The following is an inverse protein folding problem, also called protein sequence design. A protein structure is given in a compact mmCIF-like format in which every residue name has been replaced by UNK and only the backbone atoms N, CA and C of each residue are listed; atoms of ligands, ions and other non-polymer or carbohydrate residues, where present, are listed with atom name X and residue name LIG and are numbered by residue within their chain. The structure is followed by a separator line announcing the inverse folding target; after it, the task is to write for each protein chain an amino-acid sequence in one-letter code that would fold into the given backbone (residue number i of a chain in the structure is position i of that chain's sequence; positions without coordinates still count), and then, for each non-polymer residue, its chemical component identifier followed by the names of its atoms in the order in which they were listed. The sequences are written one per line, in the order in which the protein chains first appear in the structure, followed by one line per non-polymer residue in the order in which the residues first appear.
data_IF_514859431163
#
_entry.id   IF_514859431163
#
_cell.length_a   1.000
_cell.length_b   1.000
_cell.length_c   1.000
_cell.angle_alpha   90.00
_cell.angle_beta   90.00
_cell.angle_gamma   90.00
#
_symmetry.space_group_name_H-M   'P 1'
#
loop_
_entity.id
_entity.type
_entity.pdbx_description
1 polymer ?
#
# COMPACT_ATOMS: atom_id res chain seq x y z
N UNK A 1 -4.36 28.94 -66.00
CA UNK A 1 -2.95 27.80 -66.43
C UNK A 1 -2.86 27.14 -64.77
N UNK A 2 -2.90 25.41 -64.66
CA UNK A 2 -3.00 25.02 -63.68
C UNK A 2 -1.87 24.65 -63.49
N UNK A 3 -1.40 24.27 -62.50
CA UNK A 3 -0.02 23.13 -61.88
C UNK A 3 -0.80 22.81 -60.38
N UNK A 4 -0.62 21.84 -60.51
CA UNK A 4 -1.02 20.93 -59.72
C UNK A 4 0.56 20.32 -59.03
N UNK A 5 0.16 20.14 -57.26
CA UNK A 5 1.38 19.56 -56.82
C UNK A 5 0.75 18.29 -56.53
N UNK A 6 1.44 17.62 -56.92
CA UNK A 6 1.36 16.05 -56.32
C UNK A 6 1.90 15.50 -55.50
N UNK A 7 1.49 14.48 -54.41
CA UNK A 7 2.92 13.97 -53.28
C UNK A 7 4.00 13.12 -53.70
N UNK A 8 5.21 13.17 -52.94
CA UNK A 8 6.23 12.41 -53.14
C UNK A 8 6.03 10.99 -52.12
N UNK A 9 6.20 10.06 -52.77
CA UNK A 9 5.81 8.82 -52.37
C UNK A 9 6.90 8.39 -50.99
N UNK A 10 5.64 7.44 -50.44
CA UNK A 10 5.62 6.88 -49.31
C UNK A 10 6.97 5.57 -48.98
N UNK A 11 8.21 6.05 -48.18
CA UNK A 11 9.21 4.90 -47.88
C UNK A 11 8.65 4.34 -46.65
N UNK A 12 7.89 3.30 -46.40
CA UNK A 12 7.69 2.14 -45.57
C UNK A 12 9.57 1.53 -45.75
N UNK A 13 9.31 0.59 -44.58
CA UNK A 13 10.37 -0.36 -44.11
C UNK A 13 11.52 0.20 -43.57
N UNK A 14 11.53 0.69 -41.94
CA UNK A 14 12.37 0.30 -40.69
C UNK A 14 11.75 -0.43 -39.92
N UNK A 15 12.26 -2.12 -39.93
CA UNK A 15 11.67 -3.42 -39.57
C UNK A 15 11.60 -2.80 -38.11
N UNK A 16 10.64 -3.35 -37.57
CA UNK A 16 10.25 -3.80 -36.18
C UNK A 16 10.87 -4.81 -35.99
N UNK A 17 12.30 -4.76 -34.97
CA UNK A 17 12.63 -5.53 -33.78
C UNK A 17 11.54 -6.05 -32.77
N UNK A 18 10.40 -6.09 -33.48
CA UNK A 18 9.42 -6.51 -31.87
C UNK A 18 10.15 -7.66 -31.26
N UNK A 19 11.40 -7.37 -30.10
CA UNK A 19 11.85 -8.21 -29.23
C UNK A 19 10.81 -8.62 -28.22
N UNK A 20 10.32 -9.43 -28.86
CA UNK A 20 8.76 -10.40 -27.52
C UNK A 20 9.35 -10.37 -26.62
N UNK A 21 9.29 -9.73 -25.38
CA UNK A 21 9.61 -9.46 -24.10
C UNK A 21 8.61 -10.05 -23.18
N UNK A 22 9.28 -11.71 -23.49
CA UNK A 22 7.85 -13.19 -22.14
C UNK A 22 7.81 -12.37 -21.64
N UNK A 23 6.56 -12.01 -20.87
CA UNK A 23 6.26 -11.11 -19.94
C UNK A 23 6.40 -12.34 -19.11
N UNK A 24 7.30 -12.51 -17.71
CA UNK A 24 7.02 -13.42 -16.74
C UNK A 24 5.81 -12.83 -15.96
N UNK A 25 4.88 -13.32 -15.88
CA UNK A 25 3.54 -13.09 -14.57
C UNK A 25 3.87 -13.46 -13.57
N UNK A 26 3.55 -12.50 -12.47
CA UNK A 26 3.34 -12.09 -11.37
C UNK A 26 3.72 -13.48 -10.60
N UNK A 27 2.47 -14.26 -10.58
CA UNK A 27 2.61 -15.87 -10.10
C UNK A 27 4.00 -16.52 -10.55
N UNK A 28 4.18 -16.42 -11.53
CA UNK A 28 5.32 -16.82 -11.80
C UNK A 28 6.81 -16.86 -11.34
N UNK A 29 6.67 -14.94 -10.98
CA UNK A 29 8.09 -14.54 -10.01
C UNK A 29 8.01 -15.04 -8.97
N UNK A 30 6.66 -15.23 -8.37
CA UNK A 30 6.71 -15.48 -7.12
C UNK A 30 7.18 -17.27 -7.07
N UNK A 31 6.99 -18.08 -7.62
CA UNK A 31 6.84 -19.01 -8.15
C UNK A 31 8.34 -19.63 -8.22
N UNK A 32 9.17 -18.39 -9.31
CA UNK A 32 10.58 -18.77 -9.76
C UNK A 32 11.12 -18.57 -8.18
N UNK A 33 10.53 -17.33 -7.58
CA UNK A 33 11.70 -16.78 -6.16
C UNK A 33 11.88 -18.20 -5.23
N UNK A 34 10.35 -18.44 -5.25
CA UNK A 34 10.51 -20.22 -4.60
C UNK A 34 11.25 -21.09 -5.06
N UNK A 35 11.34 -21.52 -6.42
CA UNK A 35 11.98 -22.34 -7.06
C UNK A 35 13.38 -22.17 -7.31
N UNK A 36 13.91 -21.08 -7.30
CA UNK A 36 15.20 -20.49 -7.48
C UNK A 36 15.98 -20.61 -6.52
N UNK A 37 15.60 -20.81 -5.14
CA UNK A 37 16.04 -20.90 -3.88
C UNK A 37 16.52 -22.42 -3.49
N UNK A 38 15.57 -23.49 -4.26
CA UNK A 38 15.67 -24.83 -4.44
C UNK A 38 16.76 -25.68 -5.40
N UNK A 39 17.23 -24.53 -6.21
CA UNK A 39 18.52 -25.53 -7.02
C UNK A 39 19.93 -25.10 -6.74
N UNK A 40 20.13 -24.26 -5.64
CA UNK A 40 21.72 -24.64 -5.30
C UNK A 40 21.73 -25.46 -4.55
N UNK A 41 20.96 -27.02 -3.86
CA UNK A 41 21.85 -27.64 -3.08
C UNK A 41 20.75 -28.81 -3.74
N UNK A 42 21.58 -30.23 -4.20
CA UNK A 42 21.43 -31.53 -5.22
C UNK A 42 22.31 -32.03 -4.30
N UNK A 43 22.37 -32.62 -2.99
CA UNK A 43 23.35 -33.61 -2.78
C UNK A 43 22.44 -34.23 -1.51
N UNK A 44 22.56 -35.85 -2.50
CA UNK A 44 21.84 -37.00 -1.36
C UNK A 44 22.01 -36.91 -0.21
N UNK A 45 21.06 -36.40 0.76
CA UNK A 45 20.52 -36.71 1.81
C UNK A 45 19.29 -36.58 1.95
N UNK A 46 18.29 -37.17 3.02
CA UNK A 46 17.09 -37.52 3.16
C UNK A 46 16.72 -35.73 3.77
N UNK A 47 16.01 -35.29 3.04
CA UNK A 47 16.14 -33.62 3.25
C UNK A 47 15.43 -33.94 4.48
N UNK A 48 15.99 -33.28 6.05
CA UNK A 48 14.83 -32.80 6.92
C UNK A 48 14.60 -31.56 6.29
N UNK A 49 13.37 -31.83 6.02
CA UNK A 49 12.38 -30.96 5.67
C UNK A 49 12.72 -29.43 6.02
N UNK A 50 13.54 -28.78 4.72
CA UNK A 50 13.90 -27.21 5.39
C UNK A 50 12.65 -26.97 5.69
N UNK A 51 12.39 -26.44 6.70
CA UNK A 51 10.84 -25.59 7.44
C UNK A 51 11.05 -24.00 6.52
N UNK A 52 10.57 -23.51 5.61
CA UNK A 52 10.81 -22.77 4.87
C UNK A 52 10.51 -21.41 5.86
N UNK A 53 10.96 -20.30 5.73
CA UNK A 53 10.97 -19.36 6.39
C UNK A 53 10.76 -18.19 6.62
N UNK A 54 9.57 -17.61 6.85
CA UNK A 54 8.97 -16.24 6.62
C UNK A 54 8.75 -15.33 7.75
N UNK A 55 9.87 -13.73 7.44
CA UNK A 55 9.95 -13.15 8.24
C UNK A 55 8.71 -11.92 8.33
N UNK A 56 8.47 -11.71 9.39
CA UNK A 56 7.40 -10.73 9.43
C UNK A 56 7.81 -9.26 10.26
N UNK A 57 7.84 -8.14 9.57
CA UNK A 57 8.56 -6.87 9.59
C UNK A 57 6.97 -5.69 9.87
N UNK A 58 6.54 -5.84 10.97
CA UNK A 58 5.61 -4.65 10.94
C UNK A 58 4.98 -3.70 11.91
N UNK A 59 4.95 -2.82 11.70
CA UNK A 59 4.48 -1.55 12.95
C UNK A 59 3.10 -1.61 13.27
N UNK A 60 3.17 -2.23 14.38
CA UNK A 60 1.64 -2.64 15.04
C UNK A 60 1.61 -1.93 16.35
N UNK A 61 0.13 -1.48 16.75
CA UNK A 61 -0.30 -1.04 17.94
C UNK A 61 -0.49 -2.13 19.13
N UNK A 62 0.54 -2.13 19.36
CA UNK A 62 0.59 -3.61 20.44
C UNK A 62 -0.80 -4.32 21.74
N UNK A 63 -1.52 -2.24 21.55
CA UNK A 63 -2.42 -2.08 22.52
C UNK A 63 -4.00 -2.77 21.54
N UNK A 64 -4.05 -2.76 20.00
CA UNK A 64 -5.24 -2.83 19.55
C UNK A 64 -4.34 -3.02 18.24
N UNK A 65 -3.66 -4.40 16.87
CA UNK A 65 -3.43 -4.21 16.26
C UNK A 65 -4.65 -3.75 14.61
N UNK A 66 -4.52 -3.15 14.05
CA UNK A 66 -5.68 -2.95 12.68
C UNK A 66 -5.75 -4.32 12.33
N UNK A 67 -6.70 -4.81 12.02
CA UNK A 67 -7.39 -5.78 11.27
C UNK A 67 -6.37 -5.75 9.55
N UNK A 68 -5.36 -6.89 9.37
CA UNK A 68 -4.97 -6.74 7.98
C UNK A 68 -5.15 -7.88 7.16
N UNK A 69 -6.20 -7.46 6.61
CA UNK A 69 -7.24 -8.52 5.61
C UNK A 69 -5.84 -9.17 4.50
N UNK A 70 -5.20 -8.31 3.86
CA UNK A 70 -4.01 -8.66 2.93
C UNK A 70 -3.31 -9.49 3.55
N UNK A 71 -2.79 -9.46 4.91
CA UNK A 71 -1.81 -10.17 5.78
C UNK A 71 -2.43 -11.62 5.78
N UNK A 72 -3.74 -11.49 5.86
CA UNK A 72 -4.76 -12.89 5.99
C UNK A 72 -5.24 -13.78 4.97
N UNK A 73 -5.10 -12.92 3.62
CA UNK A 73 -5.43 -13.47 2.43
C UNK A 73 -3.84 -14.04 1.96
N UNK A 74 -2.90 -13.42 2.03
CA UNK A 74 -1.61 -13.80 2.05
C UNK A 74 -1.09 -15.24 3.04
N UNK A 75 -1.68 -15.32 4.19
CA UNK A 75 -1.52 -16.22 4.76
C UNK A 75 -2.26 -17.89 4.49
N UNK A 76 -3.42 -17.44 4.30
CA UNK A 76 -4.77 -18.35 3.41
C UNK A 76 -4.31 -18.70 2.01
N UNK A 77 -3.28 -17.95 1.13
CA UNK A 77 -3.31 -18.49 -0.18
C UNK A 77 -1.88 -19.93 0.12
N UNK A 78 -0.68 -19.22 1.01
CA UNK A 78 0.01 -19.77 1.61
C UNK A 78 -0.27 -21.62 1.57
N UNK A 79 -1.43 -21.26 2.83
CA UNK A 79 -1.65 -22.39 3.10
C UNK A 79 -2.73 -23.61 2.10
N UNK A 80 -2.65 -23.14 0.80
CA UNK A 80 -3.46 -23.37 -0.25
C UNK A 80 -2.41 -23.87 -1.08
N UNK A 81 -1.96 -23.21 -1.13
CA UNK A 81 -0.31 -23.76 -1.50
C UNK A 81 0.96 -25.12 -0.89
N UNK A 82 -0.26 -25.58 0.78
CA UNK A 82 1.08 -26.37 1.13
C UNK A 82 1.83 -25.70 1.90
N UNK A 83 1.83 -24.28 2.06
CA UNK A 83 3.06 -23.69 3.37
C UNK A 83 1.61 -23.33 4.98
N UNK A 84 1.83 -24.12 5.78
CA UNK A 84 1.74 -24.23 6.45
C UNK A 84 2.04 -24.07 8.21
N UNK A 85 1.99 -23.19 8.72
CA UNK A 85 2.83 -22.65 9.94
C UNK A 85 2.47 -23.90 11.18
N UNK A 86 4.34 -24.25 11.60
CA UNK A 86 4.23 -25.23 12.28
C UNK A 86 4.40 -26.33 11.55
N UNK A 87 3.67 -26.76 10.27
CA UNK A 87 4.26 -27.93 9.84
C UNK A 87 5.45 -27.57 9.40
N UNK A 88 5.36 -27.39 7.71
CA UNK A 88 6.82 -26.63 6.53
C UNK A 88 7.06 -25.26 7.13
N UNK A 89 6.02 -24.42 7.51
CA UNK A 89 6.51 -22.98 7.59
C UNK A 89 6.80 -22.65 9.19
N UNK A 90 7.70 -21.60 9.48
CA UNK A 90 8.02 -20.86 10.48
C UNK A 90 7.83 -19.68 10.33
N UNK A 91 7.21 -19.11 11.07
CA UNK A 91 6.82 -17.42 11.10
C UNK A 91 7.05 -16.78 11.68
N UNK A 92 8.58 -15.96 11.94
CA UNK A 92 9.47 -15.15 12.59
C UNK A 92 8.91 -13.75 12.53
N UNK A 93 7.90 -13.40 13.86
CA UNK A 93 7.16 -12.01 13.87
C UNK A 93 8.13 -10.92 14.54
N UNK A 94 8.31 -9.98 14.26
CA UNK A 94 8.78 -8.63 14.55
C UNK A 94 8.01 -7.72 14.67
N UNK A 95 6.82 -7.46 15.60
CA UNK A 95 6.40 -6.39 15.52
C UNK A 95 7.36 -5.26 16.23
N UNK A 96 7.35 -3.78 15.58
CA UNK A 96 8.19 -2.72 16.42
C UNK A 96 6.89 -1.82 17.05
N UNK A 97 7.77 -1.42 18.13
CA UNK A 97 7.12 -0.98 19.03
C UNK A 97 7.10 0.83 18.69
N UNK A 98 8.05 0.97 18.04
CA UNK A 98 8.19 2.43 17.42
C UNK A 98 9.01 2.54 16.33
N UNK A 99 9.29 3.53 15.18
CA UNK A 99 9.91 3.31 13.99
C UNK A 99 11.15 3.13 13.84
N UNK A 100 12.07 3.29 14.84
CA UNK A 100 13.59 3.60 15.11
C UNK A 100 14.26 2.20 15.34
N UNK A 101 13.04 1.03 15.99
CA UNK A 101 13.17 -0.47 16.49
C UNK A 101 13.38 -0.78 14.88
N UNK A 102 12.67 -0.54 13.65
CA UNK A 102 12.71 -1.66 12.60
C UNK A 102 14.15 -1.75 12.00
N UNK A 103 15.08 -0.82 11.84
CA UNK A 103 16.20 -1.48 11.10
C UNK A 103 16.57 -2.80 12.16
N UNK A 104 17.03 -2.61 13.34
CA UNK A 104 17.27 -3.82 13.92
C UNK A 104 16.53 -4.76 14.46
N UNK A 105 15.66 -4.74 14.10
CA UNK A 105 14.51 -5.76 13.94
C UNK A 105 14.69 -6.51 12.64
N UNK A 106 14.75 -5.43 11.45
CA UNK A 106 14.85 -6.17 10.13
C UNK A 106 16.01 -6.76 10.11
N UNK A 107 17.35 -6.53 10.44
CA UNK A 107 18.66 -7.07 10.59
C UNK A 107 18.60 -8.98 11.44
N UNK A 108 18.05 -8.85 12.67
CA UNK A 108 17.74 -9.50 13.26
C UNK A 108 17.09 -10.46 12.35
N UNK A 109 15.59 -10.35 11.17
CA UNK A 109 15.32 -11.73 10.59
C UNK A 109 16.36 -11.85 9.24
N UNK A 110 17.14 -11.09 9.23
CA UNK A 110 18.03 -11.27 7.84
C UNK A 110 19.24 -12.54 8.73
N UNK A 111 19.56 -12.12 10.05
CA UNK A 111 20.53 -12.91 10.81
C UNK A 111 20.01 -14.20 11.04
N UNK A 112 18.58 -14.22 10.99
CA UNK A 112 18.08 -15.53 11.02
C UNK A 112 18.21 -16.59 10.08
N UNK A 113 18.47 -16.02 8.89
CA UNK A 113 18.66 -16.45 7.09
C UNK A 113 16.30 -16.48 6.95
N UNK A 114 15.94 -15.82 7.16
CA UNK A 114 14.36 -15.60 6.37
C UNK A 114 14.69 -16.14 5.02
N UNK A 115 13.86 -16.86 4.66
CA UNK A 115 13.55 -17.64 2.93
C UNK A 115 12.58 -16.14 2.36
N UNK A 116 11.47 -15.26 3.06
CA UNK A 116 10.94 -14.17 2.12
C UNK A 116 10.80 -13.38 3.34
N UNK A 117 10.85 -12.25 3.37
CA UNK A 117 10.39 -10.92 3.85
C UNK A 117 9.30 -9.98 3.99
N UNK A 118 8.06 -10.57 4.93
CA UNK A 118 7.10 -9.93 4.08
C UNK A 118 6.91 -8.38 4.96
N UNK A 119 6.80 -7.55 4.76
CA UNK A 119 6.59 -6.35 5.40
C UNK A 119 5.03 -4.71 5.25
N UNK A 120 4.53 -4.74 6.28
CA UNK A 120 3.68 -3.55 6.47
C UNK A 120 4.05 -2.53 6.48
N UNK A 121 3.73 -1.68 5.65
CA UNK A 121 4.17 -0.53 5.51
C UNK A 121 4.80 0.42 5.47
N UNK A 122 5.46 1.56 4.66
CA UNK A 122 6.46 1.92 3.92
C UNK A 122 7.51 1.93 4.87
N UNK A 123 8.16 2.25 6.26
CA UNK A 123 9.01 2.36 6.91
C UNK A 123 9.29 1.20 7.13
N UNK A 124 8.39 0.06 7.25
CA UNK A 124 9.01 -1.30 7.51
C UNK A 124 9.91 -2.33 5.92
N UNK A 125 9.02 -1.75 5.11
CA UNK A 125 9.64 -1.92 4.08
C UNK A 125 11.04 -1.27 3.28
N UNK A 126 11.08 -0.09 4.13
CA UNK A 126 12.26 0.82 4.08
C UNK A 126 13.38 -0.08 4.65
N UNK A 127 13.36 -0.17 6.06
CA UNK A 127 14.24 -0.95 6.80
C UNK A 127 14.57 -2.11 6.54
N UNK A 128 13.58 -2.94 5.61
CA UNK A 128 13.79 -4.26 4.89
C UNK A 128 14.97 -4.22 4.34
N UNK A 129 15.08 -3.59 2.92
CA UNK A 129 15.51 -3.19 2.10
C UNK A 129 17.43 -2.59 2.27
N UNK A 130 17.18 -2.17 3.52
CA UNK A 130 18.25 -1.18 4.19
C UNK A 130 18.90 -2.76 4.40
N UNK A 131 18.49 -3.69 5.41
CA UNK A 131 18.70 -4.66 5.43
C UNK A 131 19.42 -5.73 5.02
N UNK A 132 19.12 -5.70 3.58
CA UNK A 132 19.45 -7.22 2.49
C UNK A 132 19.13 -6.49 0.65
N UNK A 133 20.35 -6.82 0.38
CA UNK A 133 19.57 -6.53 -1.46
C UNK A 133 18.93 -7.85 -1.75
N UNK A 134 19.00 -9.33 -1.41
CA UNK A 134 19.17 -10.64 -1.88
C UNK A 134 17.83 -11.66 -1.32
N UNK A 135 17.40 -11.12 -0.18
CA UNK A 135 16.32 -11.82 0.67
C UNK A 135 15.58 -11.05 0.25
N UNK A 136 14.15 -12.27 -0.90
CA UNK A 136 12.96 -11.41 -1.49
C UNK A 136 12.42 -10.89 -0.47
N UNK A 137 11.68 -9.64 -0.94
CA UNK A 137 10.37 -8.58 0.15
C UNK A 137 9.33 -8.48 -0.57
N UNK A 138 8.19 -9.24 0.27
CA UNK A 138 6.98 -8.90 -0.38
C UNK A 138 6.38 -7.79 0.52
N UNK A 139 5.92 -6.75 0.13
CA UNK A 139 5.23 -5.22 0.74
C UNK A 139 3.98 -5.32 0.66
N UNK A 140 3.26 -4.80 1.65
CA UNK A 140 1.73 -4.23 1.78
C UNK A 140 2.05 -3.36 2.01
N UNK A 141 2.20 -1.77 1.15
CA UNK A 141 2.20 -0.61 1.73
C UNK A 141 1.24 0.71 0.87
N UNK A 142 0.62 1.66 1.72
CA UNK A 142 0.22 2.73 1.15
C UNK A 142 0.97 3.81 0.05
N UNK A 143 2.77 3.81 0.26
CA UNK A 143 3.13 4.48 -0.67
C UNK A 143 3.58 4.29 -2.48
N UNK A 144 3.82 4.88 -3.18
CA UNK A 144 3.85 4.68 -4.61
C UNK A 144 4.80 3.44 -4.51
N UNK A 145 5.74 2.62 -5.36
CA UNK A 145 6.82 1.80 -5.23
C UNK A 145 8.18 1.98 -5.71
N UNK A 146 8.21 3.60 -6.28
CA UNK A 146 9.15 4.07 -7.08
C UNK A 146 9.67 4.84 -5.36
N UNK A 147 9.07 4.79 -4.77
CA UNK A 147 9.35 6.08 -3.70
C UNK A 147 9.87 5.19 -2.51
N UNK A 148 9.34 3.46 -2.50
CA UNK A 148 10.22 2.84 -1.79
C UNK A 148 11.46 1.82 -2.22
N UNK A 149 11.79 2.59 -3.76
CA UNK A 149 12.78 2.06 -4.77
C UNK A 149 12.13 0.92 -5.57
N UNK A 150 11.30 0.28 -5.67
CA UNK A 150 10.93 -0.63 -6.67
C UNK A 150 11.31 0.56 -8.44
N UNK A 151 11.87 -0.01 -9.52
CA UNK A 151 11.80 0.61 -10.48
C UNK A 151 10.26 0.81 -11.20
N UNK A 152 9.47 -0.67 -10.71
CA UNK A 152 7.65 -0.11 -10.74
C UNK A 152 7.31 -1.37 -10.31
N UNK A 153 5.42 -1.23 -9.84
CA UNK A 153 4.72 -2.82 -9.84
C UNK A 153 4.91 -4.00 -11.35
N UNK A 154 4.76 -3.55 -12.10
CA UNK A 154 4.88 -4.31 -13.93
C UNK A 154 7.00 -4.98 -13.65
N UNK A 155 7.80 -4.16 -12.97
CA UNK A 155 9.08 -4.81 -13.18
C UNK A 155 9.68 -4.48 -11.90
N UNK A 156 10.20 -5.33 -11.00
CA UNK A 156 10.85 -3.86 -9.78
C UNK A 156 11.51 -3.76 -9.67
N UNK A 157 12.86 -4.58 -10.65
CA UNK A 157 14.42 -4.22 -10.61
C UNK A 157 15.08 -4.84 -9.52
N UNK A 158 14.50 -5.53 -8.59
CA UNK A 158 15.66 -6.14 -7.52
C UNK A 158 14.27 -7.02 -6.94
N UNK A 159 14.79 -7.20 -5.14
CA UNK A 159 14.59 -8.03 -4.37
C UNK A 159 12.51 -7.45 -3.84
N UNK A 160 12.31 -6.55 -3.94
CA UNK A 160 11.29 -6.15 -3.96
C UNK A 160 9.93 -6.20 -4.36
N UNK A 161 8.95 -6.96 -3.90
CA UNK A 161 7.34 -6.80 -5.02
C UNK A 161 6.31 -7.02 -3.77
N UNK A 162 5.24 -6.54 -4.20
CA UNK A 162 4.18 -7.05 -3.15
C UNK A 162 2.82 -5.76 -3.85
N UNK A 163 2.28 -5.60 -2.88
CA UNK A 163 0.94 -5.12 -3.10
C UNK A 163 0.99 -3.49 -2.63
N UNK A 164 0.64 -2.31 -3.61
CA UNK A 164 0.51 -1.02 -3.25
C UNK A 164 -0.90 -0.69 -2.77
N UNK A 165 -1.30 -0.54 -1.76
CA UNK A 165 -3.09 -0.15 -0.82
C UNK A 165 -3.08 1.08 -0.84
N UNK A 166 -4.41 1.78 -0.68
CA UNK A 166 -4.39 3.11 -0.25
C UNK A 166 -4.32 4.20 -1.93
N UNK A 167 -4.80 3.18 -3.23
CA UNK A 167 -4.13 4.04 -4.22
C UNK A 167 -4.87 5.11 -4.67
N UNK A 168 -3.73 6.15 -4.92
CA UNK A 168 -3.40 7.61 -5.51
C UNK A 168 -4.58 8.03 -6.38
N UNK A 169 -4.96 7.44 -7.18
CA UNK A 169 -5.40 7.26 -8.03
C UNK A 169 -6.99 7.46 -7.96
N UNK A 170 -7.71 6.50 -6.46
CA UNK A 170 -8.80 6.61 -6.17
C UNK A 170 -9.24 8.13 -5.51
N UNK A 171 -8.35 8.48 -4.87
CA UNK A 171 -8.57 9.92 -4.02
C UNK A 171 -9.25 10.77 -4.77
N UNK A 172 -9.12 11.04 -6.11
CA UNK A 172 -10.18 12.24 -6.95
C UNK A 172 -11.49 11.78 -6.72
N UNK A 173 -11.65 10.00 -7.17
CA UNK A 173 -12.82 9.33 -7.62
C UNK A 173 -13.55 9.67 -6.44
N UNK A 174 -13.01 9.32 -5.05
CA UNK A 174 -14.06 9.67 -4.11
C UNK A 174 -14.09 10.75 -3.77
N UNK A 175 -13.57 12.33 -4.13
CA UNK A 175 -13.94 13.48 -4.25
C UNK A 175 -15.39 13.70 -5.16
N UNK A 176 -15.31 13.23 -6.23
CA UNK A 176 -16.60 13.01 -7.32
C UNK A 176 -17.92 11.87 -6.71
N UNK A 177 -17.72 11.07 -5.94
CA UNK A 177 -18.28 10.30 -5.25
C UNK A 177 -19.60 11.07 -4.18
N UNK A 178 -18.37 11.90 -3.77
CA UNK A 178 -19.12 12.67 -2.36
C UNK A 178 -19.96 13.45 -3.13
N UNK A 179 -19.38 14.35 -3.97
CA UNK A 179 -20.02 15.47 -5.09
C UNK A 179 -21.38 14.81 -5.67
N UNK A 180 -21.11 13.80 -6.22
CA UNK A 180 -22.69 12.95 -6.66
C UNK A 180 -23.48 13.04 -5.76
N UNK A 181 -23.01 12.27 -4.29
CA UNK A 181 -23.99 11.49 -2.99
C UNK A 181 -24.77 12.91 -2.68
N UNK A 182 -24.02 13.97 -2.74
CA UNK A 182 -24.09 15.71 -2.12
C UNK A 182 -24.13 16.57 -2.90
N UNK A 183 -24.44 16.63 -3.69
CA UNK A 183 -24.67 17.70 -5.04
C UNK A 183 -24.61 19.24 -4.68
N UNK A 184 -24.63 19.50 -3.07
CA UNK A 184 -24.99 20.90 -3.01
C UNK A 184 -23.44 21.13 -1.70
N UNK A 185 -22.43 19.86 -2.31
CA UNK A 185 -21.27 19.82 -1.07
C UNK A 185 -19.95 20.81 -1.46
N UNK A 186 -19.71 21.86 -0.42
CA UNK A 186 -18.60 23.09 -0.96
C UNK A 186 -17.54 22.87 -0.23
N UNK A 187 -17.58 22.13 0.96
CA UNK A 187 -16.52 21.70 1.67
C UNK A 187 -16.36 19.83 2.43
N UNK A 188 -15.48 19.73 2.02
CA UNK A 188 -14.66 18.72 2.71
C UNK A 188 -13.52 19.09 4.11
N UNK A 189 -14.12 17.83 4.77
CA UNK A 189 -12.72 17.81 5.67
C UNK A 189 -11.91 16.54 5.75
N UNK A 190 -10.35 16.62 5.65
CA UNK A 190 -9.94 15.94 4.97
C UNK A 190 -8.68 14.95 5.98
N UNK A 191 -9.23 13.64 6.69
CA UNK A 191 -8.10 12.65 7.21
C UNK A 191 -6.99 11.94 7.31
N UNK A 192 -6.10 12.00 7.69
CA UNK A 192 -4.82 11.55 7.64
C UNK A 192 -4.13 10.88 8.81
N UNK A 193 -3.81 9.95 9.21
CA UNK A 193 -3.20 9.49 10.59
C UNK A 193 -1.35 9.40 10.41
N UNK A 194 -1.03 9.05 9.10
CA UNK A 194 0.51 9.13 8.74
C UNK A 194 0.96 10.69 8.04
N UNK A 195 2.35 10.85 8.94
CA UNK A 195 2.77 11.82 8.72
C UNK A 195 3.17 12.20 7.16
N UNK A 196 2.67 13.05 6.49
CA UNK A 196 2.88 13.81 4.90
C UNK A 196 3.67 14.68 4.90
N UNK A 197 4.94 14.85 4.13
CA UNK A 197 4.89 16.53 4.05
C UNK A 197 3.97 17.04 3.32
N UNK A 198 3.14 18.30 3.24
CA UNK A 198 2.21 19.15 2.92
C UNK A 198 2.66 19.61 1.30
N UNK A 199 3.57 19.62 1.65
CA UNK A 199 4.11 20.66 0.27
C UNK A 199 4.72 19.90 -0.65
N UNK A 200 5.02 17.91 -0.20
CA UNK A 200 5.65 17.80 -1.21
C UNK A 200 4.93 16.06 -1.17
N UNK A 201 3.84 16.14 -0.93
CA UNK A 201 2.71 14.81 -0.96
C UNK A 201 1.58 15.14 -2.16
N UNK A 202 2.12 13.82 -3.61
CA UNK A 202 1.82 13.75 -4.97
C UNK A 202 0.42 13.42 -4.50
N UNK A 203 -0.19 12.72 -3.55
CA UNK A 203 -1.31 12.10 -3.18
C UNK A 203 -2.68 13.62 -2.76
N UNK A 204 -2.16 14.64 -1.94
CA UNK A 204 -2.61 15.85 -1.14
C UNK A 204 -2.58 16.57 -2.76
N UNK A 205 -1.42 17.21 -3.78
CA UNK A 205 -1.50 17.88 -4.63
C UNK A 205 -2.50 17.40 -5.84
N UNK A 206 -2.82 15.98 -6.30
CA UNK A 206 -3.78 15.43 -7.20
C UNK A 206 -4.78 15.78 -6.53
N UNK A 207 -5.20 15.34 -5.35
CA UNK A 207 -6.77 15.46 -4.67
C UNK A 207 -6.91 16.96 -4.26
N UNK A 208 -6.03 18.05 -4.24
CA UNK A 208 -6.26 19.61 -4.58
C UNK A 208 -6.63 19.95 -5.88
N UNK A 209 -6.22 19.57 -6.72
CA UNK A 209 -6.49 19.65 -8.34
C UNK A 209 -7.60 18.91 -8.53
N UNK A 210 -7.84 17.93 -8.28
CA UNK A 210 -9.59 17.55 -8.71
C UNK A 210 -10.90 17.66 -7.55
N UNK A 211 -9.99 18.88 -6.30
CA UNK A 211 -11.05 19.25 -5.27
C UNK A 211 -11.55 20.59 -6.29
N UNK A 212 -10.51 21.23 -6.73
CA UNK A 212 -10.82 22.74 -7.63
C UNK A 212 -11.74 22.40 -8.44
N UNK A 213 -11.44 21.33 -9.45
CA UNK A 213 -12.29 21.11 -10.65
C UNK A 213 -14.05 21.03 -9.91
N UNK A 214 -14.17 20.23 -8.67
CA UNK A 214 -15.54 20.22 -8.61
C UNK A 214 -16.09 21.34 -7.84
N UNK A 215 -15.01 22.68 -7.44
CA UNK A 215 -15.82 23.69 -6.80
C UNK A 215 -15.71 23.09 -5.23
N UNK A 216 -14.98 22.27 -4.96
CA UNK A 216 -14.48 21.51 -3.19
C UNK A 216 -13.25 22.87 -2.67
N UNK A 217 -13.56 22.88 -1.58
CA UNK A 217 -12.63 23.53 -0.73
C UNK A 217 -12.37 22.14 0.39
N UNK A 218 -11.09 21.95 0.10
CA UNK A 218 -10.24 21.02 1.20
C UNK A 218 -9.77 21.77 2.82
N UNK A 219 -10.02 21.07 3.65
CA UNK A 219 -9.48 21.07 5.40
C UNK A 219 -9.06 19.93 5.47
N UNK A 220 -7.61 20.46 5.68
CA UNK A 220 -6.52 19.00 5.79
C UNK A 220 -6.56 19.14 7.49
N UNK A 221 -6.93 17.77 8.11
CA UNK A 221 -6.88 17.48 9.13
C UNK A 221 -5.68 16.34 9.80
N UNK A 222 -4.08 16.38 10.16
CA UNK A 222 -3.36 15.56 10.28
C UNK A 222 -4.05 14.78 11.87
N UNK A 223 -3.71 13.45 12.13
CA UNK A 223 -4.02 13.17 13.31
C UNK A 223 -2.68 12.18 13.95
N UNK A 224 -2.62 12.64 14.99
CA UNK A 224 -0.94 12.04 15.74
C UNK A 224 -1.53 10.73 16.83
N UNK A 225 -2.62 11.22 17.42
CA UNK A 225 -3.29 9.94 18.42
C UNK A 225 -4.66 9.59 18.49
N UNK A 226 -4.83 8.90 19.88
CA UNK A 226 -6.22 8.83 19.66
C UNK A 226 -7.10 9.77 20.14
N UNK A 227 -6.55 10.65 20.74
CA UNK A 227 -7.58 11.89 20.95
C UNK A 227 -7.74 13.05 20.23
N UNK A 228 -6.98 12.95 18.76
CA UNK A 228 -7.46 13.92 18.04
C UNK A 228 -8.60 13.42 16.86
N UNK A 229 -9.33 12.36 17.53
CA UNK A 229 -10.95 12.65 16.66
C UNK A 229 -11.40 13.20 17.18
N UNK A 230 -12.01 13.42 18.14
CA UNK A 230 -13.08 14.44 18.58
C UNK A 230 -12.76 15.84 18.55
N UNK A 231 -11.67 15.87 18.25
CA UNK A 231 -10.84 17.16 17.74
C UNK A 231 -11.15 17.87 16.45
N UNK A 232 -10.34 16.49 15.28
CA UNK A 232 -10.53 16.49 14.05
C UNK A 232 -12.30 16.59 13.37
N UNK A 233 -13.56 16.13 14.09
CA UNK A 233 -14.57 15.98 14.06
C UNK A 233 -14.99 17.55 14.68
N UNK A 234 -14.51 18.20 15.77
CA UNK A 234 -14.84 19.80 16.21
C UNK A 234 -14.74 20.70 15.22
N UNK A 235 -13.04 20.63 14.37
CA UNK A 235 -12.57 21.68 13.59
C UNK A 235 -13.24 21.22 12.51
N UNK A 236 -13.58 20.14 11.70
CA UNK A 236 -14.48 20.12 10.73
C UNK A 236 -15.61 20.69 10.25
N UNK A 237 -16.47 20.48 11.93
CA UNK A 237 -17.85 21.49 11.80
C UNK A 237 -17.62 23.00 12.27
N UNK A 238 -16.83 23.58 12.72
CA UNK A 238 -15.93 24.31 12.70
C UNK A 238 -16.16 25.57 11.75
N UNK A 239 -15.20 24.96 10.40
CA UNK A 239 -15.08 24.61 9.13
C UNK A 239 -16.24 24.85 8.24
N UNK A 240 -17.39 24.10 8.88
CA UNK A 240 -18.52 23.87 7.71
C UNK A 240 -18.26 22.69 6.97
N UNK A 241 -17.55 22.02 7.10
CA UNK A 241 -17.14 20.62 5.90
C UNK A 241 -18.95 19.83 6.35
N UNK A 242 -19.43 19.99 4.98
CA UNK A 242 -20.50 18.96 4.55
C UNK A 242 -20.27 17.67 4.60
N UNK A 243 -18.90 17.13 4.39
CA UNK A 243 -18.72 15.86 4.20
C UNK A 243 -17.26 15.56 5.28
N UNK A 244 -16.50 14.43 5.39
CA UNK A 244 -15.72 14.31 6.19
C UNK A 244 -14.86 12.82 5.05
N UNK A 245 -13.67 13.08 4.42
CA UNK A 245 -13.16 12.26 3.59
C UNK A 245 -11.69 11.34 4.46
N UNK A 246 -11.67 10.48 4.65
CA UNK A 246 -10.51 9.66 5.80
C UNK A 246 -9.77 8.99 4.20
N UNK A 247 -8.32 9.59 3.94
CA UNK A 247 -8.04 8.75 3.01
C UNK A 247 -7.05 7.54 3.32
N UNK A 248 -6.42 8.05 4.80
CA UNK A 248 -5.74 6.56 4.98
C UNK A 248 -5.60 6.76 6.38
N UNK A 249 -5.49 6.13 7.39
CA UNK A 249 -5.10 5.60 8.33
C UNK A 249 -5.42 4.88 9.04
N UNK A 250 -4.25 3.97 9.71
CA UNK A 250 -3.87 2.20 10.28
C UNK A 250 -4.50 2.68 12.06
N UNK A 251 -4.73 3.85 12.43
CA UNK A 251 -5.08 4.53 13.31
C UNK A 251 -6.91 5.02 13.68
N UNK A 252 -7.28 5.25 12.25
CA UNK A 252 -8.58 5.61 12.41
C UNK A 252 -9.46 4.13 11.91
N UNK A 253 -8.65 3.13 11.12
CA UNK A 253 -9.13 1.87 11.08
C UNK A 253 -8.89 1.13 12.22
N UNK A 254 -8.02 0.43 13.35
CA UNK A 254 -7.78 0.74 14.72
C UNK A 254 -9.35 1.02 15.52
N UNK A 255 -9.43 2.41 15.15
CA UNK A 255 -10.41 2.84 15.95
C UNK A 255 -11.99 2.95 15.38
N UNK A 256 -12.18 2.40 14.86
CA UNK A 256 -13.42 3.02 13.51
C UNK A 256 -14.50 2.58 14.27
N UNK A 257 -14.55 1.81 15.27
CA UNK A 257 -15.62 2.22 16.33
C UNK A 257 -16.20 3.80 16.70
N UNK A 258 -15.05 4.30 17.25
CA UNK A 258 -14.85 5.40 17.83
C UNK A 258 -15.24 6.40 16.79
N UNK A 259 -14.17 6.56 15.57
CA UNK A 259 -14.81 7.50 14.44
C UNK A 259 -16.20 7.15 13.41
N UNK A 260 -16.82 6.28 13.49
CA UNK A 260 -18.10 6.05 13.15
C UNK A 260 -19.01 6.81 14.15
N UNK A 261 -18.66 6.24 15.54
CA UNK A 261 -19.70 7.55 16.69
C UNK A 261 -19.88 8.93 16.56
N UNK A 262 -18.51 8.88 15.97
CA UNK A 262 -18.28 10.62 15.99
C UNK A 262 -19.00 11.33 14.49
N UNK A 263 -19.11 10.47 13.29
CA UNK A 263 -19.58 11.01 12.52
C UNK A 263 -21.11 10.74 12.53
N UNK A 264 -21.52 9.50 13.29
CA UNK A 264 -23.04 9.83 13.55
C UNK A 264 -23.29 10.86 14.78
N UNK A 265 -22.23 11.33 15.86
CA UNK A 265 -22.87 12.54 16.68
C UNK A 265 -22.58 13.59 16.18
N UNK A 266 -21.73 14.17 15.09
CA UNK A 266 -21.60 15.14 13.99
C UNK A 266 -22.80 15.65 13.19
N UNK A 267 -23.08 14.68 12.54
CA UNK A 267 -24.19 14.19 11.75
C UNK A 267 -23.05 14.72 10.37
N UNK A 268 -21.79 14.30 10.48
CA UNK A 268 -21.58 14.46 9.26
C UNK A 268 -21.25 12.78 8.57
N UNK A 269 -21.80 13.26 7.13
CA UNK A 269 -21.54 12.36 6.42
C UNK A 269 -19.70 11.75 5.71
N UNK A 270 -19.31 10.77 5.97
CA UNK A 270 -18.09 10.50 5.98
C UNK A 270 -17.98 9.32 4.48
N UNK A 271 -16.76 9.37 3.74
CA UNK A 271 -16.24 8.47 2.74
C UNK A 271 -14.88 7.88 3.29
N UNK A 272 -14.98 6.62 3.40
CA UNK A 272 -13.48 6.11 4.19
C UNK A 272 -12.65 5.07 2.72
N UNK A 273 -11.65 4.73 2.57
CA UNK A 273 -10.84 3.98 1.50
C UNK A 273 -10.81 2.74 2.33
N UNK A 274 -11.43 2.25 3.25
CA UNK A 274 -11.47 0.89 3.89
C UNK A 274 -13.05 0.83 4.49
N UNK A 275 -13.18 -0.49 3.81
CA UNK A 275 -14.71 -1.05 3.95
C UNK A 275 -14.75 -1.33 5.17
N UNK A 276 -13.65 -1.10 6.44
CA UNK A 276 -14.02 -1.79 7.72
C UNK A 276 -14.74 -0.31 8.42
N UNK A 277 -14.13 0.70 7.58
CA UNK A 277 -14.24 1.70 8.37
C UNK A 277 -16.35 2.28 7.99
N UNK A 278 -16.50 1.30 7.01
CA UNK A 278 -17.64 2.27 6.58
C UNK A 278 -18.38 0.68 7.20
N UNK A 279 -18.70 -0.16 7.34
CA UNK A 279 -19.23 -1.36 8.39
C UNK A 279 -19.44 -0.84 9.63
N UNK A 280 -18.47 0.25 10.42
CA UNK A 280 -18.83 0.72 11.63
C UNK A 280 -19.72 1.85 11.91
N UNK A 281 -20.39 2.43 10.62
CA UNK A 281 -21.65 3.41 10.79
C UNK A 281 -21.44 4.29 9.91
#
# INVERSE_FOLDING_TARGET
MSRRSHPGPSAAERGESERDHHMIPRRTFVVAAIAGALTASRTEAQPAATTARLGMLMVTSLSNPPPMPELDGFMTELRQLGWSEGQNLTVERRPAGNLDDLPGLAAELVKLNVTVLFTAGPEATRAARGATATIPIVMIASTEPRQLGAAGLARPGGNLTGLTVGQSELVGKRLELLKTAIPRLARVAVLWDVPRPPDDDEILKKMTAVAGTLGLRLHYLQLQGARDFDRAFTAAKQERAGALLLIEGPRAVANRAQVAELALRHRLPMMGAFRQVVEAG
#
